data_IF_894571533569
#
_entry.id   IF_894571533569
#
_cell.length_a   1.000
_cell.length_b   1.000
_cell.length_c   1.000
_cell.angle_alpha   90.00
_cell.angle_beta   90.00
_cell.angle_gamma   90.00
#
_symmetry.space_group_name_H-M   'P 1'
#
loop_
_entity.id
_entity.type
_entity.pdbx_description
1 polymer ?
#
# COMPACT_ATOMS: atom_id res chain seq x y z
N UNK A 1 8.86 -0.41 22.90
CA UNK A 1 8.70 0.48 21.97
C UNK A 1 7.41 0.46 22.17
N UNK A 2 6.33 1.57 21.36
CA UNK A 2 5.35 2.44 21.46
C UNK A 2 5.04 2.37 19.70
N UNK A 3 4.17 1.97 19.18
CA UNK A 3 3.63 2.38 17.95
C UNK A 3 2.81 4.07 18.51
N UNK A 4 3.47 5.03 17.47
CA UNK A 4 2.83 6.49 17.39
C UNK A 4 1.87 6.96 16.21
N UNK A 5 2.62 6.13 14.93
CA UNK A 5 1.04 6.73 13.71
C UNK A 5 0.53 4.98 13.38
N UNK A 6 -0.63 5.65 13.11
CA UNK A 6 -1.06 4.30 12.18
C UNK A 6 -1.51 4.73 10.81
N UNK A 7 -0.90 3.87 9.86
CA UNK A 7 -0.89 4.30 8.42
C UNK A 7 -2.09 3.17 7.62
N UNK A 8 -2.72 3.58 6.61
CA UNK A 8 -3.68 3.00 5.49
C UNK A 8 -2.88 2.95 4.13
N UNK A 9 -2.78 2.05 3.38
CA UNK A 9 -2.83 1.78 2.21
C UNK A 9 -4.16 0.96 1.48
N UNK A 10 -4.20 1.62 0.25
CA UNK A 10 -5.23 0.78 -0.71
C UNK A 10 -4.98 1.29 -2.11
N UNK A 11 -5.92 1.48 -3.08
CA UNK A 11 -6.21 2.23 -4.21
C UNK A 11 -6.83 3.56 -4.13
N UNK A 12 -5.92 4.55 -4.08
CA UNK A 12 -6.77 5.79 -4.60
C UNK A 12 -7.29 5.95 -5.50
N UNK A 13 -8.25 6.83 -5.71
CA UNK A 13 -9.02 7.10 -6.87
C UNK A 13 -9.13 8.22 -7.11
N UNK A 14 -9.24 8.55 -7.92
CA UNK A 14 -9.50 10.17 -8.89
C UNK A 14 -11.36 9.84 -9.28
N UNK A 15 -11.98 10.26 -7.98
CA UNK A 15 -13.44 10.48 -8.63
C UNK A 15 -13.66 11.01 -9.60
N UNK A 16 -13.55 12.20 -9.81
CA UNK A 16 -13.71 13.64 -10.94
C UNK A 16 -13.69 12.21 -12.59
N UNK A 17 -12.05 11.63 -12.48
CA UNK A 17 -11.75 11.18 -13.63
C UNK A 17 -12.55 10.02 -13.87
N UNK A 18 -12.76 9.34 -13.10
CA UNK A 18 -14.07 8.36 -13.03
C UNK A 18 -15.30 8.44 -13.64
N UNK A 19 -16.02 9.81 -13.12
CA UNK A 19 -17.24 9.74 -13.43
C UNK A 19 -16.85 10.15 -14.80
N UNK A 20 -15.95 11.08 -15.22
CA UNK A 20 -15.15 11.88 -16.97
C UNK A 20 -15.62 10.14 -17.42
N UNK A 21 -14.90 9.19 -17.05
CA UNK A 21 -15.15 7.54 -18.15
C UNK A 21 -16.58 7.17 -17.93
N UNK A 22 -17.62 8.02 -16.74
CA UNK A 22 -18.64 7.28 -17.18
C UNK A 22 -18.90 6.02 -16.10
N UNK A 23 -18.28 6.03 -15.46
CA UNK A 23 -18.52 5.08 -14.06
C UNK A 23 -18.33 5.88 -12.88
N UNK A 24 -18.60 4.87 -11.93
CA UNK A 24 -18.93 5.64 -10.26
C UNK A 24 -18.23 4.37 -9.53
N UNK A 25 -17.85 4.93 -8.13
CA UNK A 25 -17.20 4.42 -6.93
C UNK A 25 -17.92 3.55 -6.89
N UNK A 26 -19.16 3.73 -6.44
CA UNK A 26 -20.11 2.48 -6.02
C UNK A 26 -20.18 1.13 -7.18
N UNK A 27 -19.77 1.64 -8.34
CA UNK A 27 -19.46 -0.39 -9.25
C UNK A 27 -18.63 -0.51 -8.80
N UNK A 28 -17.03 -0.69 -8.11
CA UNK A 28 -16.31 -0.84 -7.29
C UNK A 28 -16.69 -2.13 -6.37
N UNK A 29 -16.75 -2.43 -6.17
CA UNK A 29 -16.80 -3.76 -5.18
C UNK A 29 -16.13 -5.11 -4.22
N UNK A 30 -14.96 -5.45 -5.81
CA UNK A 30 -14.78 -6.56 -6.17
C UNK A 30 -13.66 -6.70 -7.26
N UNK A 31 -13.01 -7.76 -7.31
CA UNK A 31 -11.63 -7.60 -8.35
C UNK A 31 -12.70 -7.60 -9.80
N UNK A 32 -13.50 -8.14 -9.89
CA UNK A 32 -14.45 -8.47 -11.34
C UNK A 32 -14.71 -7.02 -11.91
N UNK A 33 -15.42 -6.21 -10.57
CA UNK A 33 -15.66 -5.00 -11.00
C UNK A 33 -15.02 -3.75 -11.12
N UNK A 34 -13.64 -3.87 -10.27
CA UNK A 34 -12.59 -3.17 -10.46
C UNK A 34 -11.61 -3.76 -12.05
N UNK A 35 -11.88 -4.62 -12.14
CA UNK A 35 -11.05 -4.79 -13.83
C UNK A 35 -12.06 -4.76 -14.75
N UNK A 36 -13.44 -4.42 -14.66
CA UNK A 36 -14.16 -4.21 -15.41
C UNK A 36 -14.20 -3.06 -16.09
N UNK A 37 -14.18 -1.97 -15.26
CA UNK A 37 -14.03 -0.57 -15.11
C UNK A 37 -12.52 -0.26 -15.47
N UNK A 38 -11.32 -0.70 -15.18
CA UNK A 38 -10.21 -0.46 -15.40
C UNK A 38 -9.72 -1.14 -16.63
N UNK A 39 -9.94 -2.22 -17.40
CA UNK A 39 -10.26 -2.58 -18.46
C UNK A 39 -10.96 -1.49 -19.71
N UNK A 40 -12.29 -1.19 -19.22
CA UNK A 40 -12.65 -0.18 -20.32
C UNK A 40 -12.51 1.66 -20.13
N UNK A 41 -11.48 1.72 -19.21
CA UNK A 41 -11.04 2.95 -18.99
C UNK A 41 -9.93 3.14 -20.07
N UNK A 42 -9.16 1.97 -19.93
CA UNK A 42 -7.83 1.65 -20.52
C UNK A 42 -7.79 1.68 -21.99
N UNK A 43 -8.70 0.67 -22.35
CA UNK A 43 -9.07 0.59 -23.86
C UNK A 43 -9.77 2.35 -24.84
N UNK A 44 -9.84 3.13 -23.68
CA UNK A 44 -11.17 4.78 -24.34
C UNK A 44 -9.86 5.61 -23.68
N UNK A 45 -8.45 5.31 -23.50
CA UNK A 45 -7.47 6.10 -22.78
C UNK A 45 -6.84 7.07 -23.67
N UNK A 46 -7.22 6.62 -25.07
CA UNK A 46 -6.92 7.57 -26.19
C UNK A 46 -8.36 8.87 -26.33
N UNK A 47 -9.30 8.29 -26.47
CA UNK A 47 -10.20 9.03 -25.84
C UNK A 47 -10.32 10.65 -24.91
N UNK A 48 -10.44 9.32 -23.86
CA UNK A 48 -10.08 9.98 -22.08
C UNK A 48 -9.12 10.87 -22.45
N UNK A 49 -8.02 10.85 -22.68
CA UNK A 49 -6.75 12.00 -22.31
C UNK A 49 -6.14 11.02 -20.84
N UNK A 50 -6.32 10.28 -20.28
CA UNK A 50 -5.75 9.24 -19.50
C UNK A 50 -6.30 7.97 -18.86
N UNK A 51 -5.42 7.49 -18.24
CA UNK A 51 -5.22 5.68 -18.37
C UNK A 51 -6.14 6.00 -16.81
N UNK A 52 -6.26 4.24 -16.94
CA UNK A 52 -6.76 3.53 -15.63
C UNK A 52 -5.88 3.62 -14.09
N UNK A 53 -4.76 3.41 -15.14
CA UNK A 53 -3.55 3.21 -13.12
C UNK A 53 -2.55 3.86 -13.48
N UNK A 54 -1.88 4.38 -12.71
CA UNK A 54 -0.68 5.09 -12.72
C UNK A 54 0.46 3.53 -12.81
N UNK A 55 1.76 4.46 -13.39
CA UNK A 55 2.42 3.06 -13.59
C UNK A 55 2.98 2.71 -12.31
N UNK A 56 2.90 1.13 -12.09
CA UNK A 56 3.68 0.16 -11.05
C UNK A 56 5.13 0.10 -11.56
N UNK A 57 5.51 0.92 -11.31
CA UNK A 57 7.24 1.49 -11.25
C UNK A 57 7.88 0.37 -10.27
N UNK A 58 9.05 -0.28 -11.07
CA UNK A 58 9.79 -0.91 -10.29
C UNK A 58 11.12 -0.93 -10.40
N UNK A 59 11.59 0.76 -10.26
CA UNK A 59 12.86 1.16 -9.82
C UNK A 59 13.15 1.07 -8.02
N UNK A 60 13.65 1.41 -7.79
CA UNK A 60 14.30 1.47 -6.27
C UNK A 60 13.20 2.76 -5.30
N UNK A 61 12.92 3.93 -5.89
CA UNK A 61 11.92 4.71 -5.74
C UNK A 61 10.30 4.07 -5.26
N UNK A 62 9.85 3.32 -6.28
CA UNK A 62 8.51 2.91 -6.45
C UNK A 62 8.37 1.42 -6.17
N UNK A 63 9.17 0.48 -6.20
CA UNK A 63 8.70 -0.73 -6.52
C UNK A 63 8.63 -1.61 -4.99
N UNK A 64 8.89 -1.13 -3.61
CA UNK A 64 8.25 -1.30 -2.38
C UNK A 64 6.79 -1.28 -2.20
N UNK A 65 6.11 -0.84 -3.24
CA UNK A 65 4.47 -0.48 -3.14
C UNK A 65 4.38 -2.32 -3.75
N UNK A 66 5.25 -2.75 -4.28
CA UNK A 66 4.60 -3.74 -4.74
C UNK A 66 5.04 -5.69 -4.26
N UNK A 67 6.91 -5.07 -3.75
CA UNK A 67 6.79 -5.87 -2.85
C UNK A 67 7.18 -6.30 -1.58
N UNK A 68 6.13 -4.52 -1.04
CA UNK A 68 5.88 -4.85 0.18
C UNK A 68 4.32 -4.79 0.25
N UNK A 69 3.68 -3.70 -0.19
CA UNK A 69 2.36 -3.66 0.25
C UNK A 69 1.24 -4.70 -0.64
N UNK A 70 1.63 -4.30 -2.12
CA UNK A 70 0.70 -5.45 -2.85
C UNK A 70 1.28 -7.31 -2.59
N UNK A 71 2.41 -7.21 -2.14
CA UNK A 71 2.84 -8.55 -1.75
C UNK A 71 2.29 -8.88 -0.44
N UNK A 72 2.02 -7.80 0.10
CA UNK A 72 0.82 -8.73 1.72
C UNK A 72 -0.59 -8.97 1.19
N UNK A 73 -0.85 -8.73 0.30
CA UNK A 73 -2.15 -9.81 0.23
C UNK A 73 -2.35 -10.65 0.13
N UNK A 74 -1.17 -11.19 -0.63
CA UNK A 74 -0.83 -13.43 -0.60
C UNK A 74 -0.70 -13.74 0.55
N UNK A 75 0.35 -12.89 1.50
CA UNK A 75 0.71 -12.82 2.64
C UNK A 75 -0.06 -12.91 3.64
N UNK A 76 -1.22 -12.03 3.52
CA UNK A 76 -2.40 -11.74 4.82
C UNK A 76 -3.55 -12.93 4.73
N UNK A 77 -3.44 -13.12 3.23
CA UNK A 77 -4.74 -14.07 3.37
C UNK A 77 -3.94 -16.07 3.62
N UNK A 78 -2.99 -16.08 3.11
CA UNK A 78 -2.53 -17.16 3.74
C UNK A 78 -2.72 -17.10 5.67
N UNK A 79 -1.51 -16.16 5.93
CA UNK A 79 -1.87 -16.15 7.46
C UNK A 79 -3.09 -16.15 8.03
N UNK A 80 -4.01 -15.44 7.39
CA UNK A 80 -5.36 -15.65 8.31
C UNK A 80 -5.71 -16.96 8.05
N UNK A 81 -5.79 -17.47 7.21
CA UNK A 81 -6.60 -18.74 7.15
C UNK A 81 -5.70 -19.90 7.60
N UNK A 82 -4.26 -19.77 7.59
CA UNK A 82 -3.46 -20.62 8.32
C UNK A 82 -2.92 -20.62 9.85
N UNK A 83 -4.07 -19.32 9.91
CA UNK A 83 -3.51 -19.09 11.63
C UNK A 83 -2.41 -18.53 12.35
N UNK A 84 -1.45 -18.11 10.96
CA UNK A 84 -0.27 -17.76 11.35
C UNK A 84 -0.06 -16.32 11.92
N UNK A 85 0.79 -16.00 13.47
CA UNK A 85 0.63 -15.21 14.21
C UNK A 85 1.86 -14.80 14.36
N UNK A 86 3.27 -15.00 13.86
CA UNK A 86 4.38 -15.16 14.13
C UNK A 86 5.18 -15.39 12.98
N UNK A 87 6.84 -15.06 12.67
CA UNK A 87 7.24 -14.75 11.56
C UNK A 87 7.04 -17.14 11.45
N UNK A 88 6.85 -17.58 9.82
CA UNK A 88 7.17 -18.98 9.53
C UNK A 88 8.12 -18.99 9.23
N UNK A 89 8.95 -19.87 9.43
CA UNK A 89 9.95 -20.18 8.67
C UNK A 89 9.70 -20.36 7.04
N UNK A 90 8.51 -21.31 6.39
CA UNK A 90 8.01 -21.88 5.42
C UNK A 90 6.67 -20.62 4.87
N UNK A 91 6.08 -20.18 3.93
CA UNK A 91 5.38 -20.05 3.30
C UNK A 91 4.83 -21.00 2.14
N UNK A 92 3.55 -20.96 1.84
CA UNK A 92 2.57 -21.76 0.74
C UNK A 92 2.50 -21.30 -0.69
N UNK A 93 2.39 -20.05 -0.90
CA UNK A 93 2.11 -19.20 -1.88
C UNK A 93 0.88 -19.26 -2.18
N UNK A 94 -0.37 -19.93 -1.21
CA UNK A 94 -1.56 -20.43 -1.70
C UNK A 94 -2.35 -19.27 -2.50
N UNK A 95 -1.85 -17.91 -2.03
CA UNK A 95 -3.01 -16.71 -2.73
C UNK A 95 -2.03 -16.11 -4.17
N UNK A 96 -0.88 -17.15 -4.85
CA UNK A 96 -0.04 -16.41 -5.54
C UNK A 96 -0.65 -16.01 -6.61
N UNK A 97 -1.95 -17.15 -7.16
CA UNK A 97 -2.44 -16.67 -8.31
C UNK A 97 -3.39 -15.73 -8.51
N UNK A 98 -4.19 -14.65 -6.92
CA UNK A 98 -4.77 -13.24 -6.96
C UNK A 98 -3.47 -12.40 -7.04
N UNK A 99 -2.66 -12.53 -6.05
CA UNK A 99 -1.21 -11.66 -6.68
C UNK A 99 -1.24 -11.19 -8.11
N UNK A 100 -0.93 -12.34 -8.61
CA UNK A 100 -1.00 -11.97 -10.25
C UNK A 100 -2.24 -11.23 -11.13
N UNK A 101 -3.21 -11.32 -10.38
CA UNK A 101 -4.58 -11.33 -11.03
C UNK A 101 -4.29 -9.69 -10.86
N UNK A 102 -3.94 -8.85 -9.73
CA UNK A 102 -4.05 -7.60 -9.73
C UNK A 102 -3.11 -7.24 -10.16
N UNK A 103 -1.14 -7.79 -9.99
CA UNK A 103 -0.68 -7.53 -10.88
C UNK A 103 -0.68 -7.06 -12.32
N UNK A 104 -1.25 -7.89 -13.08
CA UNK A 104 -1.68 -8.08 -14.22
C UNK A 104 -2.05 -7.14 -14.64
N UNK A 105 -3.46 -6.42 -14.06
CA UNK A 105 -4.13 -5.64 -14.07
C UNK A 105 -3.11 -4.23 -14.07
N UNK A 106 -2.66 -4.16 -13.57
CA UNK A 106 -2.00 -2.78 -12.68
C UNK A 106 -0.55 -2.54 -13.82
N UNK A 107 0.26 -3.38 -14.61
CA UNK A 107 1.07 -3.22 -15.37
C UNK A 107 0.49 -3.72 -16.68
N UNK A 108 -0.85 -3.68 -17.09
CA UNK A 108 -1.50 -4.04 -18.47
C UNK A 108 -2.36 -2.44 -18.64
N UNK A 109 -3.04 -1.72 -17.47
CA UNK A 109 -4.07 -1.11 -17.70
C UNK A 109 -3.22 0.25 -17.29
N UNK A 110 -2.29 0.52 -18.02
CA UNK A 110 -1.85 1.78 -17.37
C UNK A 110 -0.94 2.27 -18.66
N UNK A 111 -0.48 3.75 -18.92
CA UNK A 111 0.19 4.31 -19.99
C UNK A 111 1.20 3.60 -19.89
N UNK A 112 2.17 3.55 -19.29
CA UNK A 112 3.26 2.46 -18.74
C UNK A 112 3.46 1.29 -18.63
N UNK A 113 3.86 0.55 -19.65
CA UNK A 113 4.05 -1.18 -19.88
C UNK A 113 5.26 -1.62 -19.69
N UNK A 114 5.16 -2.99 -19.81
CA UNK A 114 6.54 -3.57 -20.09
C UNK A 114 7.73 -3.49 -19.62
N UNK A 115 8.56 -3.55 -20.36
CA UNK A 115 10.19 -3.50 -19.64
C UNK A 115 10.07 -1.79 -19.51
N UNK A 116 9.08 -1.11 -19.95
CA UNK A 116 9.59 0.98 -19.30
C UNK A 116 9.17 0.59 -18.22
N UNK A 117 8.14 0.03 -17.43
CA UNK A 117 8.35 -0.19 -15.70
C UNK A 117 9.16 -0.17 -14.72
N UNK A 118 10.47 -0.80 -15.45
CA UNK A 118 11.68 -1.36 -14.56
C UNK A 118 12.56 -0.16 -14.35
N UNK A 119 12.08 1.35 -15.13
CA UNK A 119 13.06 2.78 -15.08
C UNK A 119 11.80 3.45 -14.78
N UNK A 120 10.50 3.33 -14.53
CA UNK A 120 9.33 4.41 -14.06
C UNK A 120 9.38 4.59 -12.37
N UNK A 121 9.63 5.61 -11.94
CA UNK A 121 9.82 6.12 -10.43
C UNK A 121 8.44 6.38 -9.54
N UNK A 122 8.74 6.36 -8.65
CA UNK A 122 7.72 6.42 -7.87
C UNK A 122 6.86 8.22 -8.18
N UNK A 123 8.00 9.50 -8.13
CA UNK A 123 7.80 10.29 -8.70
C UNK A 123 6.75 10.97 -9.89
N UNK A 124 7.21 9.65 -11.14
CA UNK A 124 6.29 9.56 -12.12
C UNK A 124 4.88 8.95 -12.08
N UNK A 125 4.80 7.70 -10.88
CA UNK A 125 3.26 7.68 -10.78
C UNK A 125 2.62 8.08 -10.24
N UNK A 126 3.62 9.53 -9.05
CA UNK A 126 2.58 10.41 -8.46
C UNK A 126 2.11 11.26 -9.19
N UNK A 127 2.99 11.64 -10.36
CA UNK A 127 3.13 13.10 -11.14
C UNK A 127 1.79 12.69 -12.07
N UNK A 128 1.61 11.39 -12.46
CA UNK A 128 0.77 10.61 -13.97
C UNK A 128 -0.73 10.55 -12.70
N UNK A 129 -0.69 10.22 -11.61
CA UNK A 129 -1.69 10.46 -10.72
C UNK A 129 -2.52 11.65 -10.36
N UNK A 130 -1.30 12.41 -9.91
CA UNK A 130 -1.72 13.78 -9.34
C UNK A 130 -2.20 15.13 -10.67
N UNK A 131 -1.77 14.96 -11.61
CA UNK A 131 -1.40 15.48 -12.94
C UNK A 131 -3.10 15.31 -13.52
N UNK A 132 -3.87 14.26 -13.51
CA UNK A 132 -4.99 13.31 -13.89
C UNK A 132 -4.61 12.69 -14.99
N UNK A 133 -3.76 12.00 -15.33
CA UNK A 133 -3.20 11.30 -16.48
C UNK A 133 -3.51 9.66 -15.70
N UNK A 134 -4.01 9.83 -14.58
CA UNK A 134 -4.48 8.12 -14.11
C UNK A 134 -5.85 8.26 -12.82
N UNK A 135 -6.46 7.50 -12.79
CA UNK A 135 -7.74 7.16 -12.45
C UNK A 135 -7.56 6.59 -10.88
N UNK A 136 -6.42 5.54 -10.87
CA UNK A 136 -6.25 4.92 -9.52
C UNK A 136 -4.72 4.84 -9.51
N UNK A 137 -4.69 4.99 -8.45
CA UNK A 137 -3.40 5.05 -7.86
C UNK A 137 -3.04 3.93 -6.49
N UNK A 138 -2.04 3.14 -6.43
CA UNK A 138 -2.01 2.27 -5.25
C UNK A 138 -0.56 2.40 -4.60
N UNK A 139 -1.55 2.97 -3.39
CA UNK A 139 -0.58 3.73 -2.69
C UNK A 139 -1.11 3.96 -1.03
N UNK A 140 -0.81 4.94 -0.17
CA UNK A 140 -1.19 5.08 1.07
C UNK A 140 -1.09 6.64 1.46
N UNK A 141 -1.97 6.35 2.69
CA UNK A 141 -1.82 7.51 3.50
C UNK A 141 -0.96 9.17 3.22
N UNK A 142 -0.04 8.32 3.46
CA UNK A 142 1.20 9.33 3.11
C UNK A 142 0.98 10.77 2.10
N UNK A 143 0.53 10.07 0.92
CA UNK A 143 0.16 10.85 -0.47
C UNK A 143 -0.81 11.78 -0.42
N UNK A 144 -1.62 11.71 0.78
CA UNK A 144 -2.28 12.92 0.88
C UNK A 144 -2.15 14.09 0.76
N UNK A 145 -1.00 14.80 1.35
CA UNK A 145 -0.28 16.21 1.78
C UNK A 145 0.47 16.62 0.05
N UNK A 146 0.87 15.69 -0.56
CA UNK A 146 1.50 16.09 -1.66
C UNK A 146 0.17 16.00 -2.40
N UNK A 147 -1.10 15.35 -2.73
CA UNK A 147 -2.04 15.41 -3.48
C UNK A 147 -2.74 16.61 -3.44
N UNK A 148 -3.03 16.92 -1.93
CA UNK A 148 -4.03 18.38 -1.63
C UNK A 148 -3.68 19.44 -1.64
N UNK A 149 -1.66 19.30 -1.08
CA UNK A 149 -0.98 20.67 -1.46
C UNK A 149 -0.88 21.60 -2.83
N UNK A 150 0.27 22.18 -2.64
CA UNK A 150 0.93 23.33 -3.74
C UNK A 150 0.94 22.41 -5.21
N UNK A 151 1.37 21.06 -4.87
CA UNK A 151 2.25 20.14 -5.87
C UNK A 151 1.41 19.92 -6.64
N UNK A 152 -0.30 19.37 -6.41
CA UNK A 152 -0.82 19.10 -7.72
C UNK A 152 -2.41 19.87 -7.28
N UNK A 153 -2.76 20.22 -6.08
CA UNK A 153 -3.80 21.21 -6.21
C UNK A 153 -4.88 20.17 -6.48
N UNK A 154 -5.44 18.96 -6.07
CA UNK A 154 -6.48 18.12 -6.25
C UNK A 154 -7.38 18.50 -4.73
N UNK A 155 -9.12 18.13 -5.54
CA UNK A 155 -9.71 18.39 -4.73
C UNK A 155 -10.09 17.62 -3.89
N UNK A 156 -9.65 17.53 -2.09
CA UNK A 156 -9.95 16.24 -1.37
C UNK A 156 -11.44 15.49 -1.29
N UNK A 157 -12.57 16.37 -1.58
CA UNK A 157 -13.50 16.07 -2.30
C UNK A 157 -13.59 14.83 -3.31
N UNK A 158 -12.68 14.61 -4.29
CA UNK A 158 -12.83 14.31 -5.79
C UNK A 158 -11.72 12.59 -5.13
N UNK A 159 -10.89 12.96 -3.77
CA UNK A 159 -10.14 11.22 -3.33
C UNK A 159 -11.07 10.40 -2.80
N UNK A 160 -10.50 8.97 -2.78
CA UNK A 160 -11.34 8.36 -1.89
C UNK A 160 -10.24 7.04 -2.24
N UNK A 161 -10.15 6.25 -0.87
CA UNK A 161 -8.76 5.33 -0.77
C UNK A 161 -10.50 3.72 -0.97
N UNK A 162 -9.96 3.18 -1.69
CA UNK A 162 -10.89 1.81 -1.80
C UNK A 162 -9.98 0.57 -1.34
N UNK A 163 -10.41 -0.52 -0.91
CA UNK A 163 -9.09 -1.45 -0.39
C UNK A 163 -8.52 -2.59 -1.78
N UNK A 164 -7.89 -2.98 -1.66
CA UNK A 164 -7.13 -4.08 -3.04
C UNK A 164 -7.99 -4.91 -3.34
N UNK A 165 -8.36 -5.02 -3.99
CA UNK A 165 -9.39 -6.40 -4.12
C UNK A 165 -8.19 -7.45 -5.42
N UNK A 166 -8.20 -8.60 -4.72
CA UNK A 166 -7.43 -9.59 -5.69
C UNK A 166 -8.00 -10.92 -5.99
N UNK A 167 -9.58 -11.00 -6.35
CA UNK A 167 -10.29 -11.91 -6.09
C UNK A 167 -10.22 -12.94 -5.23
N UNK A 168 -10.15 -12.59 -3.92
CA UNK A 168 -10.03 -13.55 -2.64
C UNK A 168 -11.42 -14.03 -2.15
N UNK A 169 -11.97 -14.81 -1.94
CA UNK A 169 -13.27 -15.34 -1.43
C UNK A 169 -13.16 -14.28 -0.26
N UNK A 170 -14.77 -13.61 -0.30
CA UNK A 170 -15.49 -12.85 1.07
C UNK A 170 -14.23 -11.04 0.47
N UNK A 171 -13.70 -11.23 -0.18
CA UNK A 171 -12.99 -9.53 -0.47
C UNK A 171 -13.74 -8.53 -0.62
N UNK A 172 -15.20 -8.61 -0.67
CA UNK A 172 -16.16 -7.31 -0.65
C UNK A 172 -16.47 -7.34 0.84
N UNK A 173 -16.10 -7.59 1.83
CA UNK A 173 -15.58 -7.63 3.14
C UNK A 173 -14.51 -6.91 3.83
N UNK A 174 -13.72 -6.96 2.94
CA UNK A 174 -12.23 -6.29 3.27
C UNK A 174 -12.58 -4.69 3.00
N UNK A 175 -11.68 -4.02 3.96
CA UNK A 175 -10.98 -2.81 4.08
C UNK A 175 -9.88 -2.30 3.79
N UNK A 176 -8.97 -1.68 4.13
CA UNK A 176 -8.15 -1.06 3.71
C UNK A 176 -6.86 -1.75 4.62
N UNK A 177 -5.93 -1.82 3.95
CA UNK A 177 -4.30 -2.63 4.10
C UNK A 177 -3.85 -1.41 5.58
N UNK A 178 -4.17 -1.58 6.77
CA UNK A 178 -3.65 -0.70 7.81
C UNK A 178 -3.32 -1.43 9.26
N UNK A 179 -2.52 -0.65 9.37
CA UNK A 179 -1.24 -0.94 10.46
C UNK A 179 -0.46 0.28 10.87
N UNK A 180 0.78 -0.59 11.35
CA UNK A 180 2.20 0.47 12.08
C UNK A 180 3.28 -0.34 12.25
N UNK A 181 4.35 0.64 12.00
CA UNK A 181 5.49 0.00 11.61
C UNK A 181 6.29 0.58 12.36
N UNK A 182 6.14 2.16 12.82
CA UNK A 182 6.35 3.53 13.37
C UNK A 182 6.41 3.01 14.70
N UNK A 183 7.58 2.72 15.19
CA UNK A 183 7.40 2.64 16.51
C UNK A 183 8.42 3.59 17.50
N UNK A 184 8.31 4.09 18.42
CA UNK A 184 9.19 4.94 19.36
C UNK A 184 9.76 3.92 20.36
N UNK A 185 11.28 4.14 20.50
CA UNK A 185 11.61 3.22 21.29
C UNK A 185 12.90 4.20 22.42
N UNK A 186 12.46 4.12 23.54
CA UNK A 186 13.89 3.91 24.81
C UNK A 186 14.93 3.21 24.79
N UNK A 187 16.27 3.95 24.59
CA UNK A 187 17.31 2.90 24.56
C UNK A 187 17.64 2.97 26.04
N UNK A 188 17.49 1.96 26.80
CA UNK A 188 17.94 1.01 28.19
C UNK A 188 19.39 1.72 28.02
N UNK A 189 20.03 2.05 27.40
CA UNK A 189 21.91 1.98 27.44
C UNK A 189 22.20 3.12 27.35
N UNK A 190 21.77 4.35 27.25
CA UNK A 190 21.64 5.38 27.14
C UNK A 190 21.70 6.10 28.87
N UNK A 191 22.36 7.39 29.12
CA UNK A 191 22.93 7.58 30.23
C UNK A 191 20.70 8.46 30.28
N UNK A 192 20.97 8.00 32.25
CA UNK A 192 19.93 8.23 33.16
C UNK A 192 18.96 9.76 32.77
N UNK A 193 19.87 11.07 32.65
CA UNK A 193 19.07 12.21 32.28
C UNK A 193 18.67 12.35 30.78
N UNK A 194 19.38 11.51 29.80
CA UNK A 194 18.78 11.08 28.30
C UNK A 194 17.64 10.44 28.03
N UNK A 195 17.37 9.51 29.20
CA UNK A 195 16.54 8.53 29.17
C UNK A 195 15.40 9.33 29.46
N UNK A 196 15.41 10.06 30.51
CA UNK A 196 14.18 10.78 30.91
C UNK A 196 14.03 12.23 30.28
N UNK A 197 14.75 13.01 29.67
CA UNK A 197 14.39 13.26 28.44
C UNK A 197 13.96 13.37 27.23
N UNK A 198 13.96 11.82 26.78
CA UNK A 198 13.01 11.43 25.96
C UNK A 198 11.95 10.67 26.70
N UNK A 199 11.71 10.51 27.73
CA UNK A 199 10.64 9.88 28.06
C UNK A 199 9.70 11.65 28.30
N UNK A 200 10.10 12.77 29.05
CA UNK A 200 9.30 13.56 28.75
C UNK A 200 9.06 14.31 27.52
N UNK A 201 9.77 14.48 26.19
CA UNK A 201 10.08 14.76 25.10
C UNK A 201 8.48 14.04 24.36
N UNK A 202 8.57 12.58 24.73
CA UNK A 202 7.49 11.72 24.29
C UNK A 202 6.23 11.58 24.57
N UNK A 203 6.23 12.46 26.18
CA UNK A 203 5.10 12.96 26.72
C UNK A 203 4.83 14.05 26.62
N UNK A 204 5.54 14.46 25.87
CA UNK A 204 5.25 16.71 25.63
C UNK A 204 4.42 16.36 24.38
N UNK A 205 5.09 15.60 23.43
CA UNK A 205 4.39 15.74 22.06
C UNK A 205 2.98 14.67 21.58
N UNK A 206 2.38 13.97 22.63
CA UNK A 206 1.52 12.77 22.84
C UNK A 206 -0.01 13.34 23.55
N UNK A 207 0.91 14.76 24.31
CA UNK A 207 -0.04 15.51 25.06
C UNK A 207 -0.27 16.84 25.07
N UNK A 208 0.63 17.40 24.68
CA UNK A 208 0.94 19.12 24.31
C UNK A 208 -0.20 19.24 23.12
N UNK A 209 -0.62 20.79 23.07
CA UNK A 209 -0.86 20.76 21.40
C UNK A 209 -0.36 20.80 20.34
N UNK A 210 0.71 21.54 20.83
CA UNK A 210 1.96 21.86 19.34
C UNK A 210 1.81 20.30 18.92
N UNK A 211 2.30 19.25 19.68
CA UNK A 211 2.40 18.23 19.24
C UNK A 211 1.91 17.33 18.85
N UNK A 212 0.48 17.30 19.65
CA UNK A 212 -0.33 16.68 18.95
C UNK A 212 -1.46 17.12 17.23
N UNK A 213 -1.08 18.51 16.94
CA UNK A 213 -1.45 18.94 16.13
C UNK A 213 0.04 18.78 14.95
N UNK A 214 1.24 18.38 15.20
CA UNK A 214 1.70 18.36 14.26
C UNK A 214 1.75 16.74 14.02
N UNK A 215 1.40 15.83 14.87
CA UNK A 215 1.50 14.41 14.79
C UNK A 215 0.37 14.18 13.61
N UNK A 216 -0.72 14.97 13.79
CA UNK A 216 -2.75 15.07 12.87
C UNK A 216 -2.15 15.61 11.71
N UNK A 217 -1.45 16.19 11.83
CA UNK A 217 -0.80 16.98 10.57
C UNK A 217 -0.03 16.20 9.58
N UNK A 218 1.08 15.65 9.89
CA UNK A 218 2.39 15.01 9.64
C UNK A 218 1.95 13.38 9.23
N UNK A 219 1.60 13.04 10.42
CA UNK A 219 1.70 11.36 10.55
C UNK A 219 0.51 10.81 10.58
N UNK A 220 -0.68 11.24 10.77
CA UNK A 220 -1.85 10.38 10.37
C UNK A 220 -2.35 10.53 12.18
N UNK A 221 -3.26 9.25 12.27
CA UNK A 221 -3.90 8.64 13.58
C UNK A 221 -3.21 8.21 14.34
N UNK A 222 -3.30 8.77 15.77
CA UNK A 222 -1.97 8.27 16.49
C UNK A 222 -2.89 7.70 17.72
N UNK A 223 -2.38 6.42 18.73
CA UNK A 223 -3.06 5.35 19.38
C UNK A 223 -3.14 6.47 20.51
N UNK A 224 -3.15 7.72 20.85
CA UNK A 224 -3.00 8.47 22.26
C UNK A 224 -4.35 9.28 22.90
N UNK A 225 -5.00 9.41 23.53
CA UNK A 225 -5.96 9.89 24.21
C UNK A 225 -6.07 11.61 24.04
N UNK A 226 -4.61 12.10 23.77
CA UNK A 226 -4.92 13.64 23.03
C UNK A 226 -4.65 13.39 21.69
N UNK A 227 -4.32 12.49 21.04
CA UNK A 227 -4.35 12.98 19.86
C UNK A 227 -5.66 13.53 19.55
N UNK A 228 -5.10 14.65 17.84
CA UNK A 228 -6.19 15.12 17.22
C UNK A 228 -6.46 14.14 15.84
N UNK A 229 -7.86 14.77 15.41
CA UNK A 229 -7.87 13.97 14.34
C UNK A 229 -7.41 14.56 13.23
N UNK A 230 -6.68 13.58 12.42
CA UNK A 230 -6.39 14.19 10.96
C UNK A 230 -7.49 14.78 9.76
N UNK A 231 -7.02 15.79 8.77
CA UNK A 231 -7.63 16.06 7.78
C UNK A 231 -7.44 15.04 6.63
N UNK A 232 -6.98 14.04 6.93
CA UNK A 232 -6.85 13.72 5.55
C UNK A 232 -7.85 12.59 5.36
N UNK A 233 -8.71 12.24 3.98
CA UNK A 233 -9.72 11.45 4.15
C UNK A 233 -9.11 9.98 3.66
N UNK A 234 -8.30 9.73 3.32
CA UNK A 234 -8.12 8.04 3.52
C UNK A 234 -8.11 7.45 4.80
N UNK A 235 -8.02 8.02 5.58
CA UNK A 235 -7.83 7.83 7.22
C UNK A 235 -9.42 7.71 7.91
N UNK A 236 -10.16 8.74 7.05
CA UNK A 236 -11.44 9.19 7.26
C UNK A 236 -12.37 7.43 6.84
N UNK A 237 -11.83 7.41 5.26
CA UNK A 237 -12.10 5.84 4.72
C UNK A 237 -12.11 4.77 5.39
N UNK A 238 -10.68 4.50 5.85
CA UNK A 238 -10.10 3.29 6.48
C UNK A 238 -11.25 3.53 7.63
N UNK A 239 -11.77 4.36 8.22
CA UNK A 239 -12.41 4.71 10.19
C UNK A 239 -14.12 4.05 9.59
N UNK A 240 -14.46 4.27 8.25
CA UNK A 240 -15.43 4.42 7.66
C UNK A 240 -16.13 2.60 6.94
N UNK A 241 -14.84 2.24 6.60
CA UNK A 241 -15.30 0.49 6.44
C UNK A 241 -15.03 -0.49 7.16
N UNK A 242 -14.23 0.10 8.43
CA UNK A 242 -14.41 -0.07 9.63
C UNK A 242 -15.44 -0.17 10.54
N UNK A 243 -15.91 1.17 10.64
CA UNK A 243 -17.18 1.21 11.31
C UNK A 243 -18.71 0.57 10.38
N UNK A 244 -18.59 0.04 9.15
CA UNK A 244 -19.48 -0.63 8.19
C UNK A 244 -18.99 -2.21 8.34
N UNK A 245 -17.94 -2.55 9.55
CA UNK A 245 -18.01 -4.16 9.94
C UNK A 245 -16.98 -4.82 8.96
N UNK A 246 -15.98 -3.73 7.91
CA UNK A 246 -15.01 -4.58 6.76
C UNK A 246 -14.21 -4.85 7.74
N UNK A 247 -13.66 -6.40 7.68
CA UNK A 247 -12.02 -6.90 8.35
C UNK A 247 -11.07 -5.67 7.87
N UNK A 248 -9.87 -5.15 8.54
CA UNK A 248 -8.76 -5.37 8.18
C UNK A 248 -8.07 -5.92 7.65
N UNK A 249 -7.65 -5.28 6.96
CA UNK A 249 -6.02 -6.41 6.06
C UNK A 249 -4.72 -5.47 7.03
N UNK A 250 -4.61 -6.57 7.68
CA UNK A 250 -3.21 -6.59 8.77
C UNK A 250 -1.88 -6.76 8.10
N UNK A 251 -0.70 -6.03 8.10
CA UNK A 251 0.50 -6.03 7.62
C UNK A 251 1.31 -7.42 8.26
N UNK A 252 1.31 -8.69 7.29
CA UNK A 252 1.65 -9.64 7.04
C UNK A 252 2.94 -9.41 6.66
N UNK A 253 3.47 -8.40 6.00
CA UNK A 253 4.98 -8.63 5.73
C UNK A 253 5.78 -7.73 6.44
N UNK A 254 5.39 -7.44 8.04
CA UNK A 254 6.00 -7.40 9.08
C UNK A 254 6.87 -8.31 9.45
N UNK A 255 6.51 -9.73 8.93
CA UNK A 255 6.99 -11.48 9.25
C UNK A 255 7.97 -11.58 7.81
N UNK A 256 8.47 -10.64 7.14
CA UNK A 256 9.26 -10.91 5.89
C UNK A 256 10.33 -11.13 6.65
N UNK A 257 11.72 -12.29 6.06
CA UNK A 257 12.59 -12.69 6.90
C UNK A 257 13.42 -11.88 5.72
N UNK A 258 14.70 -11.26 6.13
CA UNK A 258 15.43 -10.64 5.19
C UNK A 258 15.06 -9.46 4.29
N UNK A 259 14.19 -8.45 4.94
CA UNK A 259 13.35 -7.88 3.81
C UNK A 259 13.89 -7.70 2.93
N UNK A 260 15.05 -6.64 3.03
CA UNK A 260 15.68 -6.12 1.83
C UNK A 260 15.67 -7.21 1.07
N UNK A 261 16.53 -8.34 1.31
CA UNK A 261 16.66 -9.21 0.83
C UNK A 261 15.26 -10.03 -0.54
N UNK A 262 14.81 -10.67 0.53
CA UNK A 262 13.07 -10.94 -0.45
C UNK A 262 12.81 -10.02 -1.05
N UNK A 263 12.48 -8.68 -0.89
CA UNK A 263 11.76 -7.93 -2.03
C UNK A 263 12.91 -7.43 -2.46
N UNK A 264 14.19 -7.29 -2.75
CA UNK A 264 14.71 -7.33 -3.96
C UNK A 264 14.57 -8.73 -5.27
N UNK A 265 14.95 -9.78 -4.64
CA UNK A 265 14.54 -10.81 -5.04
C UNK A 265 12.85 -10.99 -5.94
N UNK A 266 11.78 -10.71 -5.44
CA UNK A 266 10.67 -10.71 -5.64
C UNK A 266 10.20 -9.51 -6.72
N UNK A 267 10.96 -8.41 -6.43
CA UNK A 267 11.31 -7.13 -7.64
C UNK A 267 12.14 -7.59 -8.85
N UNK A 268 12.90 -8.17 -8.96
CA UNK A 268 13.78 -9.13 -10.12
C UNK A 268 12.97 -9.55 -10.94
N UNK A 269 12.24 -10.41 -10.28
CA UNK A 269 11.21 -11.78 -11.02
C UNK A 269 10.03 -11.23 -11.45
N UNK A 270 9.36 -10.05 -10.81
CA UNK A 270 8.41 -9.27 -11.24
C UNK A 270 8.76 -8.33 -12.43
N UNK A 271 10.14 -7.93 -12.51
CA UNK A 271 10.75 -7.21 -13.15
C UNK A 271 10.99 -8.40 -14.71
N UNK A 272 11.48 -9.36 -14.46
CA UNK A 272 11.27 -10.22 -15.64
C UNK A 272 10.24 -10.52 -16.30
N UNK A 273 9.39 -10.67 -15.61
CA UNK A 273 7.80 -11.50 -15.81
C UNK A 273 6.87 -10.32 -16.35
N UNK A 274 7.12 -8.90 -16.16
CA UNK A 274 7.02 -7.93 -16.67
C UNK A 274 7.49 -7.36 -18.13
N UNK A 275 8.24 -7.55 -17.68
CA UNK A 275 9.15 -7.27 -19.55
C UNK A 275 9.09 -8.46 -20.86
N UNK A 276 8.60 -9.52 -20.38
CA UNK A 276 8.06 -10.45 -20.98
C UNK A 276 9.24 -11.62 -21.03
N UNK A 277 10.64 -11.59 -20.40
CA UNK A 277 11.58 -12.38 -20.47
C UNK A 277 11.86 -13.02 -19.20
N UNK A 278 10.90 -12.99 -18.17
CA UNK A 278 10.15 -14.31 -17.50
C UNK A 278 8.76 -14.90 -17.26
N UNK A 279 9.17 -16.07 -16.44
CA UNK A 279 7.06 -16.31 -16.57
C UNK A 279 6.86 -16.05 -14.78
N UNK A 280 5.78 -16.63 -14.57
CA UNK A 280 5.11 -16.36 -13.15
C UNK A 280 5.84 -17.42 -12.23
N UNK A 281 6.16 -18.71 -12.48
CA UNK A 281 7.05 -19.63 -11.71
C UNK A 281 7.76 -18.93 -11.25
N UNK A 282 8.63 -18.28 -12.12
CA UNK A 282 9.76 -17.56 -11.36
C UNK A 282 9.41 -16.37 -10.43
N UNK A 283 8.14 -15.39 -10.11
CA UNK A 283 8.11 -14.97 -9.21
C UNK A 283 7.66 -15.79 -8.04
N UNK A 284 6.81 -16.85 -8.30
CA UNK A 284 6.35 -17.63 -7.31
C UNK A 284 7.67 -18.50 -6.04
N UNK A 285 8.86 -18.53 -7.41
CA UNK A 285 9.71 -19.35 -6.68
C UNK A 285 10.25 -17.97 -5.89
N UNK A 286 10.71 -17.04 -5.97
CA UNK A 286 11.14 -15.63 -5.88
C UNK A 286 10.64 -15.58 -4.70
N UNK A 287 9.29 -15.81 -4.42
CA UNK A 287 8.66 -15.34 -3.26
C UNK A 287 8.42 -16.35 -2.68
N UNK A 288 8.06 -17.76 -2.20
CA UNK A 288 8.46 -18.99 -1.84
C UNK A 288 9.55 -19.37 -1.02
N UNK A 289 10.16 -19.88 -2.15
CA UNK A 289 11.63 -20.26 -1.93
C UNK A 289 12.93 -19.55 -1.44
N UNK A 290 12.16 -17.79 -2.03
CA UNK A 290 13.22 -16.68 -1.31
C UNK A 290 12.50 -16.65 -0.12
N UNK A 291 11.55 -16.66 0.71
CA UNK A 291 11.17 -16.64 1.97
C UNK A 291 12.09 -17.85 2.72
N UNK A 292 12.12 -18.80 2.23
CA UNK A 292 12.66 -19.91 3.33
C UNK A 292 14.21 -19.83 3.02
N UNK A 293 14.45 -19.22 1.74
CA UNK A 293 16.13 -19.30 2.12
C UNK A 293 16.49 -18.54 3.19
N UNK A 294 15.74 -17.43 2.60
CA UNK A 294 16.31 -15.85 3.51
C UNK A 294 15.82 -15.99 5.14
N UNK A 295 14.94 -16.26 5.35
CA UNK A 295 14.21 -17.18 7.01
C UNK A 295 15.63 -18.00 7.60
N UNK A 296 16.05 -18.64 7.02
CA UNK A 296 17.17 -19.78 6.97
C UNK A 296 18.57 -18.79 7.37
N UNK A 297 18.94 -17.82 6.38
CA UNK A 297 19.77 -16.93 6.83
C UNK A 297 20.10 -16.15 8.09
N UNK A 298 18.86 -15.60 8.32
CA UNK A 298 18.15 -14.76 9.20
C UNK A 298 18.82 -15.44 10.71
N UNK A 299 18.10 -16.59 10.78
CA UNK A 299 18.50 -17.35 12.02
C UNK A 299 19.53 -18.52 12.54
N UNK A 300 20.50 -18.54 11.29
CA UNK A 300 21.85 -19.26 11.20
C UNK A 300 22.50 -18.93 11.85
#
# INVERSE_FOLDING_TARGET
>A
SIGYCYECYGIIVNKALLEQAGHSIDEIKDFESLKAVADDIHARAGELGFDAFSSAGLDSSSSWRFSGHLANMPLYYEFRDDGITAQPETIKGTYLDNFKMIWDLYTTDSATTGADLLTSTGDASEAEFGEGKAVFFQNGSWEYASLIGEKFNMDPANLQMIPIYCGVEGETDAGLCSGTENCWAVNCEADEEDIQATLDFMKWVVTSDEGTTMLAEEFGPCPFKSAKTPENVFFADAANLTNEGKYVVTWAFNFTPAVDDWRAGVVDALGQYTAGAGDWDAVVSAFVDGWATLYANEHA
#
